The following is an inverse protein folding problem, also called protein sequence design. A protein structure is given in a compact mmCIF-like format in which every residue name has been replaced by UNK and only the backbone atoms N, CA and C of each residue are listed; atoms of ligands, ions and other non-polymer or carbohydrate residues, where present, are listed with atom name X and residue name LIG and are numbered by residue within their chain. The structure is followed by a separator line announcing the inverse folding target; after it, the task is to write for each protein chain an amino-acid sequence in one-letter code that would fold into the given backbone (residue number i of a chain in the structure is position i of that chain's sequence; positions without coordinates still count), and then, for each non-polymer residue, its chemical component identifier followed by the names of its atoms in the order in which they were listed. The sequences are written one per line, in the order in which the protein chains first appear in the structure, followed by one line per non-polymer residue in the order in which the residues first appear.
data_IF_524697177840
#
_entry.id   IF_524697177840
#
_cell.length_a   1.000
_cell.length_b   1.000
_cell.length_c   1.000
_cell.angle_alpha   90.00
_cell.angle_beta   90.00
_cell.angle_gamma   90.00
#
_symmetry.space_group_name_H-M   'P 1'
#
loop_
_entity.id
_entity.type
_entity.pdbx_description
1 polymer ?
#
# COMPACT_ATOMS: atom_id res chain seq x y z
N UNK A 1 -7.94 -12.50 -29.27
CA UNK A 1 -7.16 -13.37 -30.33
C UNK A 1 -6.51 -14.05 -29.31
N UNK A 2 -7.10 -15.52 -29.01
CA UNK A 2 -6.13 -16.36 -28.19
C UNK A 2 -4.67 -16.39 -28.27
N UNK A 3 -4.09 -16.21 -27.29
CA UNK A 3 -2.78 -16.09 -27.38
C UNK A 3 -2.44 -17.04 -27.60
N UNK A 4 -0.74 -17.35 -28.97
CA UNK A 4 -0.42 -18.15 -29.08
C UNK A 4 0.52 -19.20 -27.89
N UNK A 5 0.98 -20.54 -28.31
CA UNK A 5 1.91 -21.00 -27.65
C UNK A 5 3.35 -20.32 -27.41
N UNK A 6 3.96 -19.52 -28.39
CA UNK A 6 5.19 -19.28 -28.56
C UNK A 6 4.89 -17.70 -27.00
N UNK A 7 3.58 -16.77 -27.36
CA UNK A 7 3.72 -15.69 -26.71
C UNK A 7 3.20 -16.03 -24.81
N UNK A 8 2.44 -17.43 -24.83
CA UNK A 8 2.53 -18.37 -23.51
C UNK A 8 3.71 -18.47 -23.25
N UNK A 9 4.81 -18.95 -23.56
CA UNK A 9 6.17 -19.77 -23.30
C UNK A 9 7.07 -18.35 -22.81
N UNK A 10 6.84 -16.99 -23.81
CA UNK A 10 7.71 -16.10 -23.34
C UNK A 10 7.55 -15.22 -22.32
N UNK A 11 6.06 -15.54 -21.93
CA UNK A 11 5.46 -14.58 -20.90
C UNK A 11 5.85 -15.38 -19.58
N UNK A 12 5.31 -17.08 -19.64
CA UNK A 12 5.86 -17.64 -18.57
C UNK A 12 7.06 -17.57 -18.39
N UNK A 13 8.67 -17.38 -19.18
CA UNK A 13 9.75 -17.01 -18.84
C UNK A 13 9.61 -15.63 -17.83
N UNK A 14 9.47 -14.90 -18.43
CA UNK A 14 9.22 -13.19 -17.96
C UNK A 14 9.10 -13.94 -16.42
N UNK A 15 7.25 -13.99 -16.46
CA UNK A 15 7.09 -14.24 -14.86
C UNK A 15 7.72 -15.07 -13.89
N UNK A 16 8.60 -16.20 -14.30
CA UNK A 16 9.78 -16.57 -13.70
C UNK A 16 10.81 -15.95 -13.04
N UNK A 17 11.40 -15.08 -13.96
CA UNK A 17 12.42 -14.13 -14.09
C UNK A 17 11.69 -13.32 -13.18
N UNK A 18 10.94 -12.36 -13.39
CA UNK A 18 10.19 -11.60 -12.09
C UNK A 18 10.38 -12.25 -10.46
N UNK A 19 9.50 -13.52 -10.28
CA UNK A 19 9.48 -13.83 -9.62
C UNK A 19 10.52 -14.29 -8.95
N UNK A 20 11.82 -14.41 -9.45
CA UNK A 20 13.15 -14.91 -8.72
C UNK A 20 14.24 -13.49 -8.28
N UNK A 21 13.84 -12.59 -9.42
CA UNK A 21 13.62 -10.88 -8.74
C UNK A 21 13.70 -10.59 -7.49
N UNK A 22 12.43 -10.88 -7.04
CA UNK A 22 11.12 -10.34 -6.25
C UNK A 22 11.53 -11.26 -4.59
N UNK A 23 12.08 -12.89 -5.04
CA UNK A 23 12.21 -13.23 -4.22
C UNK A 23 13.73 -12.70 -3.46
N UNK A 24 14.71 -13.26 -4.47
CA UNK A 24 16.27 -12.55 -4.35
C UNK A 24 16.14 -10.74 -3.79
N UNK A 25 15.43 -10.16 -3.97
CA UNK A 25 15.43 -8.81 -3.22
C UNK A 25 14.59 -9.36 -1.73
N UNK A 26 14.03 -9.70 -1.35
CA UNK A 26 13.65 -10.23 0.34
C UNK A 26 14.74 -10.86 1.10
N UNK A 27 16.03 -11.46 0.36
CA UNK A 27 17.03 -11.61 0.68
C UNK A 27 18.15 -10.55 1.22
N UNK A 28 17.80 -9.70 0.68
CA UNK A 28 19.09 -8.62 0.77
C UNK A 28 18.68 -7.40 2.44
N UNK A 29 18.20 -8.45 3.44
CA UNK A 29 18.21 -8.09 4.43
C UNK A 29 20.41 -7.74 4.58
N UNK A 30 20.24 -6.42 4.22
CA UNK A 30 21.20 -6.11 4.75
C UNK A 30 21.35 -5.50 6.21
N UNK A 31 22.54 -5.92 6.73
CA UNK A 31 21.86 -6.07 8.50
C UNK A 31 22.96 -4.56 8.84
N UNK A 32 22.14 -3.54 8.49
CA UNK A 32 22.62 -2.56 8.78
C UNK A 32 22.86 -2.02 10.09
N UNK A 33 22.97 -3.19 10.72
CA UNK A 33 23.18 -3.10 12.36
C UNK A 33 24.84 -2.94 12.34
N UNK A 34 25.53 -2.92 11.37
CA UNK A 34 26.97 -3.14 11.35
C UNK A 34 27.44 -2.03 10.73
N UNK A 35 26.94 -0.63 10.11
CA UNK A 35 27.61 0.00 9.74
C UNK A 35 27.34 1.65 10.60
N UNK A 36 26.77 1.02 11.54
CA UNK A 36 26.63 2.80 12.72
C UNK A 36 27.75 2.13 13.72
N UNK A 37 28.89 1.50 13.51
CA UNK A 37 30.09 1.52 14.19
C UNK A 37 30.98 2.98 13.98
N UNK A 38 31.11 3.46 15.05
CA UNK A 38 31.98 4.41 15.56
C UNK A 38 32.11 5.81 15.03
N UNK A 39 30.68 6.75 14.86
CA UNK A 39 31.62 8.37 14.96
C UNK A 39 30.45 8.92 16.44
N UNK A 40 31.35 8.44 17.15
CA UNK A 40 31.12 9.14 18.34
C UNK A 40 31.77 10.27 18.55
N UNK A 41 31.02 11.77 17.80
CA UNK A 41 31.40 12.96 18.50
C UNK A 41 30.68 13.85 18.74
N UNK A 42 29.98 14.09 19.86
CA UNK A 42 29.26 15.28 20.11
C UNK A 42 28.74 15.99 19.68
N UNK A 43 27.83 16.19 19.35
CA UNK A 43 27.07 17.24 19.97
C UNK A 43 25.35 16.71 19.52
N UNK A 44 24.52 16.97 20.49
CA UNK A 44 23.18 16.80 20.62
C UNK A 44 22.11 16.83 19.47
N UNK A 45 22.03 15.49 18.66
CA UNK A 45 21.67 15.11 17.16
C UNK A 45 20.32 14.30 17.53
N UNK A 46 20.43 13.90 18.12
CA UNK A 46 20.37 11.84 18.46
C UNK A 46 18.23 11.87 18.32
N UNK A 47 17.75 13.20 18.10
CA UNK A 47 16.10 13.42 18.17
C UNK A 47 16.06 13.45 16.42
N UNK A 48 16.91 14.16 16.21
CA UNK A 48 17.03 14.40 14.27
C UNK A 48 17.43 12.67 13.77
N UNK A 49 18.66 12.27 14.25
CA UNK A 49 18.95 11.10 13.52
C UNK A 49 17.79 9.75 13.54
N UNK A 50 17.27 9.75 15.04
CA UNK A 50 15.88 8.81 15.19
C UNK A 50 15.08 8.84 14.79
N UNK A 51 14.40 10.21 13.92
CA UNK A 51 13.34 10.52 13.23
C UNK A 51 13.73 10.06 11.76
N UNK A 52 14.94 10.32 11.18
CA UNK A 52 15.37 9.96 9.77
C UNK A 52 15.34 8.56 10.07
N UNK A 53 15.99 7.58 10.66
CA UNK A 53 15.98 6.54 10.93
C UNK A 53 14.63 5.66 10.67
N UNK A 54 13.58 6.54 11.34
CA UNK A 54 12.61 6.00 11.31
C UNK A 54 11.54 6.06 10.07
N UNK A 55 12.01 7.13 8.92
CA UNK A 55 11.26 7.62 8.32
C UNK A 55 12.12 6.12 7.12
N UNK A 56 12.91 6.18 7.11
CA UNK A 56 14.26 5.00 6.26
C UNK A 56 13.35 3.72 6.28
N UNK A 57 12.94 3.45 7.82
CA UNK A 57 12.71 1.84 7.98
C UNK A 57 11.08 2.24 7.63
N UNK A 58 10.12 2.95 7.58
CA UNK A 58 8.04 3.68 6.98
C UNK A 58 8.89 2.78 5.67
N UNK A 59 9.84 3.84 4.99
CA UNK A 59 9.84 3.21 3.72
C UNK A 59 10.24 1.94 3.31
N UNK A 60 11.57 1.22 3.57
CA UNK A 60 11.39 -0.09 3.72
C UNK A 60 10.19 -0.85 3.52
N UNK A 61 9.31 -1.00 4.75
CA UNK A 61 8.25 -1.59 5.24
C UNK A 61 7.33 -1.42 3.83
N UNK A 62 7.54 -0.01 3.25
CA UNK A 62 5.99 -0.06 2.39
C UNK A 62 6.99 -0.62 1.10
N UNK A 63 7.62 -0.46 0.96
CA UNK A 63 8.76 -1.73 -0.36
C UNK A 63 8.35 -2.99 -0.22
N UNK A 64 8.97 -3.28 0.57
CA UNK A 64 8.71 -4.94 1.54
C UNK A 64 7.55 -5.27 1.02
N UNK A 65 6.24 -4.75 1.48
CA UNK A 65 4.61 -4.61 1.39
C UNK A 65 4.42 -4.88 -0.07
N UNK A 66 4.45 -3.95 -1.02
CA UNK A 66 5.25 -3.52 -2.64
C UNK A 66 5.48 -4.90 -3.22
N UNK A 67 6.62 -5.38 -3.08
CA UNK A 67 6.90 -6.07 -3.43
C UNK A 67 6.21 -7.71 -3.04
N UNK A 68 6.28 -7.87 -2.25
CA UNK A 68 5.11 -9.32 -1.67
C UNK A 68 3.78 -8.99 -2.54
N UNK A 69 3.22 -7.87 -2.43
CA UNK A 69 2.24 -7.98 -3.29
C UNK A 69 2.18 -8.10 -4.51
N UNK A 70 2.94 -7.51 -5.43
CA UNK A 70 3.54 -8.30 -6.63
C UNK A 70 3.68 -9.71 -6.63
N UNK A 71 4.87 -10.32 -5.62
CA UNK A 71 4.80 -11.57 -5.75
C UNK A 71 3.57 -12.36 -5.38
N UNK A 72 2.87 -12.21 -4.71
CA UNK A 72 1.09 -12.75 -4.79
C UNK A 72 0.84 -12.79 -6.46
N UNK A 73 0.48 -11.52 -6.89
CA UNK A 73 0.07 -11.41 -8.54
C UNK A 73 1.03 -12.64 -8.93
N UNK A 74 2.26 -12.33 -9.35
CA UNK A 74 3.04 -12.83 -10.34
C UNK A 74 2.56 -14.81 -10.27
N UNK A 75 2.53 -15.05 -8.57
CA UNK A 75 2.07 -16.72 -8.37
C UNK A 75 0.89 -16.69 -8.76
N UNK A 76 0.05 -15.64 -8.59
CA UNK A 76 -2.10 -15.97 -8.98
C UNK A 76 -1.63 -16.10 -10.90
N UNK A 77 -0.70 -15.14 -11.23
CA UNK A 77 -0.54 -15.70 -12.79
C UNK A 77 0.07 -16.90 -13.45
N UNK A 78 1.37 -17.35 -12.97
CA UNK A 78 1.24 -18.88 -13.04
C UNK A 78 0.72 -19.74 -12.84
N UNK A 79 -0.31 -20.07 -11.42
CA UNK A 79 -1.78 -20.55 -11.13
C UNK A 79 -2.20 -20.43 -12.65
N UNK A 80 -2.68 -19.32 -12.72
CA UNK A 80 -3.81 -19.30 -13.90
C UNK A 80 -3.62 -20.21 -15.80
N UNK A 81 -1.79 -19.62 -15.84
CA UNK A 81 -1.41 -20.22 -16.61
C UNK A 81 -1.64 -21.71 -16.55
N UNK A 82 -1.58 -22.56 -15.12
CA UNK A 82 -1.25 -24.04 -15.22
C UNK A 82 -3.05 -24.25 -15.59
N UNK A 83 -3.99 -23.39 -14.72
CA UNK A 83 -5.47 -23.76 -15.37
C UNK A 83 -5.83 -23.87 -16.48
N UNK A 84 -4.78 -22.79 -17.27
CA UNK A 84 -5.10 -22.55 -18.63
C UNK A 84 -5.99 -21.65 -19.14
N UNK A 85 -6.40 -20.36 -17.72
CA UNK A 85 -6.94 -19.48 -17.67
C UNK A 85 -6.71 -18.10 -17.89
N UNK A 86 -5.21 -18.14 -17.95
CA UNK A 86 -4.29 -17.14 -18.06
C UNK A 86 -4.82 -16.38 -19.68
N UNK A 87 -4.52 -15.23 -19.44
CA UNK A 87 -5.44 -14.23 -20.68
C UNK A 87 -6.10 -13.81 -20.52
N UNK A 88 -7.43 -14.11 -19.98
CA UNK A 88 -8.78 -13.67 -19.49
C UNK A 88 -9.13 -13.26 -18.40
N UNK A 89 -9.37 -11.81 -18.52
CA UNK A 89 -10.60 -10.75 -17.35
C UNK A 89 -10.88 -11.37 -16.62
N UNK A 90 -11.07 -11.65 -14.77
CA UNK A 90 -11.42 -12.12 -13.61
C UNK A 90 -13.01 -11.53 -13.92
N UNK A 91 -12.79 -10.35 -14.12
CA UNK A 91 -14.13 -9.67 -14.05
C UNK A 91 -15.70 -9.42 -15.30
N UNK A 92 -14.95 -9.74 -16.25
CA UNK A 92 -15.34 -8.94 -17.61
C UNK A 92 -15.81 -10.62 -18.61
N UNK A 93 -14.49 -11.42 -18.36
CA UNK A 93 -14.30 -12.69 -19.06
C UNK A 93 -13.86 -12.39 -20.36
N UNK A 94 -13.51 -11.27 -20.81
CA UNK A 94 -12.93 -10.78 -22.05
C UNK A 94 -11.24 -11.19 -22.11
N UNK A 95 -10.87 -11.14 -23.44
CA UNK A 95 -9.64 -11.76 -23.67
C UNK A 95 -8.55 -10.20 -23.38
N UNK A 96 -7.72 -10.29 -22.34
CA UNK A 96 -6.40 -9.12 -21.97
C UNK A 96 -5.52 -9.18 -23.40
N UNK A 97 -5.73 -8.14 -24.31
CA UNK A 97 -4.83 -7.68 -25.09
C UNK A 97 -3.34 -8.22 -25.09
N UNK A 98 -2.51 -8.74 -25.99
CA UNK A 98 -1.37 -9.24 -25.72
C UNK A 98 -0.42 -8.15 -25.24
N UNK A 99 -0.28 -6.85 -26.05
CA UNK A 99 0.50 -5.72 -25.68
C UNK A 99 -0.14 -5.43 -23.99
N UNK A 100 -0.85 -5.90 -23.27
CA UNK A 100 -0.73 -5.27 -22.49
C UNK A 100 -0.25 -6.15 -21.22
N UNK A 101 -0.72 -7.81 -21.58
CA UNK A 101 0.69 -8.65 -20.92
C UNK A 101 1.88 -8.70 -21.03
N UNK A 102 2.45 -7.99 -21.97
CA UNK A 102 4.28 -7.95 -22.62
C UNK A 102 4.58 -6.57 -21.57
N UNK A 103 3.83 -5.87 -20.83
CA UNK A 103 4.12 -4.67 -20.62
C UNK A 103 3.74 -4.84 -18.72
N UNK A 104 2.72 -5.87 -18.55
CA UNK A 104 2.03 -6.12 -16.98
C UNK A 104 2.06 -7.48 -17.37
N UNK A 105 2.81 -8.75 -17.08
CA UNK A 105 2.19 -10.15 -17.64
C UNK A 105 1.46 -10.25 -16.01
N UNK A 106 1.99 -10.08 -15.06
CA UNK A 106 0.50 -10.68 -14.03
C UNK A 106 -0.68 -10.19 -13.60
N UNK A 107 -1.05 -9.17 -14.75
CA UNK A 107 -2.15 -8.15 -14.76
C UNK A 107 -3.19 -9.33 -14.95
N UNK A 108 -4.36 -9.10 -14.13
CA UNK A 108 -5.59 -10.04 -14.15
C UNK A 108 -6.82 -9.79 -14.63
N UNK A 109 -6.50 -8.50 -15.11
CA UNK A 109 -8.15 -7.35 -15.56
C UNK A 109 -7.24 -6.43 -17.02
N UNK A 110 -8.65 -6.73 -17.63
CA UNK A 110 -8.66 -5.31 -19.23
C UNK A 110 -8.31 -3.46 -18.14
N UNK A 111 -7.97 -2.83 -19.43
CA UNK A 111 -7.53 -1.54 -18.74
C UNK A 111 -9.11 -0.84 -18.29
N UNK A 112 -9.80 -1.16 -18.82
CA UNK A 112 -11.54 -0.74 -18.38
C UNK A 112 -11.97 -1.45 -16.78
N UNK A 113 -11.83 -2.60 -17.12
CA UNK A 113 -12.20 -3.39 -15.73
C UNK A 113 -11.11 -2.65 -14.27
N UNK A 114 -10.17 -2.39 -14.64
CA UNK A 114 -8.92 -1.98 -13.98
C UNK A 114 -9.27 -0.50 -13.27
N UNK A 115 -9.48 0.19 -14.17
CA UNK A 115 -10.54 1.75 -14.27
C UNK A 115 -11.19 1.43 -13.04
N UNK A 116 -12.13 0.65 -13.36
CA UNK A 116 -13.84 0.59 -12.71
C UNK A 116 -12.99 0.36 -10.99
N UNK A 117 -12.18 -0.43 -10.97
CA UNK A 117 -11.96 -1.19 -9.48
C UNK A 117 -11.25 -0.09 -8.59
N UNK A 118 -10.30 0.62 -9.50
CA UNK A 118 -9.47 1.57 -9.19
C UNK A 118 -10.41 2.70 -8.63
N UNK A 119 -11.34 3.36 -9.58
CA UNK A 119 -12.40 4.21 -9.22
C UNK A 119 -12.93 4.10 -7.98
N UNK A 120 -13.63 3.09 -8.04
CA UNK A 120 -14.72 2.57 -7.01
C UNK A 120 -13.57 2.48 -5.50
N UNK A 121 -12.48 1.77 -5.65
CA UNK A 121 -11.75 1.93 -4.67
C UNK A 121 -11.28 3.32 -3.73
N UNK A 122 -11.12 4.31 -4.59
CA UNK A 122 -11.06 6.17 -4.90
C UNK A 122 -12.04 6.55 -4.10
N UNK A 123 -13.22 6.07 -4.11
CA UNK A 123 -14.70 6.41 -3.76
C UNK A 123 -15.20 6.08 -2.69
N UNK A 124 -14.75 4.65 -1.97
CA UNK A 124 -14.45 4.29 -0.50
C UNK A 124 -13.69 4.93 0.33
N UNK A 125 -11.97 5.08 -0.25
CA UNK A 125 -11.57 5.12 0.56
C UNK A 125 -11.70 6.83 1.05
N UNK A 126 -12.11 7.98 0.13
CA UNK A 126 -13.32 9.41 -0.08
C UNK A 126 -14.14 9.40 1.25
N UNK A 127 -15.39 8.23 0.89
CA UNK A 127 -15.92 8.39 1.56
C UNK A 127 -16.00 7.71 3.40
N UNK A 128 -14.79 7.25 3.64
CA UNK A 128 -14.25 6.75 4.96
C UNK A 128 -13.58 8.15 5.68
N UNK A 129 -12.48 8.35 4.69
CA UNK A 129 -11.90 9.43 5.24
C UNK A 129 -13.20 10.72 5.53
N UNK A 130 -13.79 10.80 4.93
CA UNK A 130 -15.01 12.22 5.08
C UNK A 130 -15.63 11.90 6.24
N UNK A 131 -16.11 10.49 6.47
CA UNK A 131 -17.10 9.60 7.68
C UNK A 131 -16.13 9.93 8.91
N UNK A 132 -14.62 9.93 9.24
CA UNK A 132 -13.35 9.77 10.11
C UNK A 132 -13.68 11.59 10.46
N UNK A 133 -13.47 12.02 9.13
CA UNK A 133 -13.42 13.35 9.62
C UNK A 133 -14.93 14.19 10.27
N UNK A 134 -15.85 13.44 9.62
CA UNK A 134 -17.22 14.07 10.20
C UNK A 134 -17.42 13.75 11.68
N UNK A 135 -17.23 12.48 12.57
CA UNK A 135 -16.94 11.81 13.50
C UNK A 135 -15.92 12.87 14.26
N UNK A 136 -14.52 13.27 14.19
CA UNK A 136 -14.19 13.78 15.00
C UNK A 136 -14.21 14.91 15.06
N UNK A 137 -15.01 16.01 13.96
CA UNK A 137 -16.13 16.79 14.29
C UNK A 137 -17.21 17.18 15.31
N UNK A 138 -17.72 15.96 15.49
CA UNK A 138 -19.02 16.06 16.36
C UNK A 138 -18.62 15.86 17.68
N UNK A 139 -17.16 14.78 18.37
CA UNK A 139 -16.41 14.58 18.85
C UNK A 139 -15.63 15.84 19.77
N UNK A 140 -15.31 17.26 18.86
CA UNK A 140 -14.78 18.60 19.03
C UNK A 140 -16.22 19.01 19.82
N UNK A 141 -17.57 18.88 18.89
CA UNK A 141 -18.17 19.89 19.80
C UNK A 141 -18.50 19.69 20.82
N UNK A 142 -18.74 17.83 21.12
CA UNK A 142 -19.17 17.60 22.60
C UNK A 142 -18.20 18.44 23.37
N UNK A 143 -16.96 18.11 23.28
CA UNK A 143 -15.62 18.61 24.34
C UNK A 143 -16.16 20.55 24.49
N UNK A 144 -16.31 20.65 23.55
CA UNK A 144 -16.59 21.97 23.61
C UNK A 144 -17.84 22.71 24.38
N UNK A 145 -18.56 21.95 24.58
CA UNK A 145 -20.24 22.28 25.59
C UNK A 145 -19.60 22.00 26.44
N UNK A 146 -18.96 20.80 26.97
CA UNK A 146 -18.35 20.71 28.14
C UNK A 146 -17.31 20.94 28.78
N UNK A 147 -16.51 22.16 28.29
CA UNK A 147 -15.79 22.90 28.71
C UNK A 147 -16.52 24.24 28.75
N UNK A 148 -17.64 24.90 27.99
CA UNK A 148 -18.40 25.80 28.15
C UNK A 148 -19.54 25.67 29.84
N UNK A 149 -19.69 24.34 30.15
CA UNK A 149 -20.20 23.86 31.52
C UNK A 149 -19.93 24.53 32.71
N UNK A 150 -18.14 23.66 32.75
CA UNK A 150 -17.26 24.29 33.99
C UNK A 150 -17.21 25.60 33.83
N UNK A 151 -17.14 26.22 32.51
CA UNK A 151 -16.95 27.93 32.86
C UNK A 151 -17.86 28.43 33.42
N UNK A 152 -19.25 27.76 33.38
CA UNK A 152 -20.55 28.53 33.97
C UNK A 152 -20.26 27.80 35.68
N UNK A 153 -20.08 26.56 35.93
CA UNK A 153 -20.01 26.92 36.84
C UNK A 153 -19.17 27.58 38.21
N UNK A 154 -17.97 27.68 37.51
CA UNK A 154 -16.76 28.71 37.86
C UNK A 154 -17.28 29.63 38.27
N UNK A 155 -17.83 30.48 37.54
CA UNK A 155 -18.44 32.20 37.77
C UNK A 155 -19.14 31.86 38.84
N UNK A 156 -20.32 30.99 38.66
CA UNK A 156 -21.13 31.02 39.78
C UNK A 156 -20.86 30.65 41.31
N UNK A 157 -19.82 30.00 41.46
CA UNK A 157 -19.30 29.91 42.51
C UNK A 157 -18.24 31.24 43.50
N UNK A 158 -17.87 32.35 42.28
CA UNK A 158 -17.29 33.67 42.73
C UNK A 158 -18.77 34.71 42.95
N UNK A 159 -19.78 34.59 42.50
CA UNK A 159 -20.64 35.26 42.73
C UNK A 159 -21.16 35.36 44.39
N UNK A 160 -20.76 34.22 45.09
CA UNK A 160 -21.17 34.01 46.59
C UNK A 160 -20.24 34.22 47.60
N UNK A 161 -19.39 34.66 47.28
CA UNK A 161 -17.91 35.60 48.05
C UNK A 161 -17.97 36.94 47.65
#
# INVERSE_FOLDING_TARGET
MPLTDKQMQSLKEELLTLKKNLEGEEGFEEDYTETTGELSSGVDNHMADQAAEYEDRMKEQTFQRADQEKLQEVDEALERMEEGTYGVCVDTGEEIPYERLEIVPYTKRTIEAQQKVDQEGSDQMADQQFAEAMDNVADRDTLREETLTTTKLDNEQDAYR
#
